data_IF_791471471516
#
_entry.id   IF_791471471516
#
_cell.length_a   1.000
_cell.length_b   1.000
_cell.length_c   1.000
_cell.angle_alpha   90.00
_cell.angle_beta   90.00
_cell.angle_gamma   90.00
#
_symmetry.space_group_name_H-M   'P 1'
#
loop_
_entity.id
_entity.type
_entity.pdbx_description
1 polymer ?
#
# COMPACT_ATOMS: atom_id res chain seq x y z
N UNK A 1 -9.48 -3.76 -18.65
CA UNK A 1 -9.16 -2.67 -17.60
C UNK A 1 -8.53 -2.11 -17.40
N UNK A 2 -8.63 -0.34 -17.67
CA UNK A 2 -7.53 0.33 -17.56
C UNK A 2 -7.43 1.21 -16.61
N UNK A 3 -6.25 0.95 -15.59
CA UNK A 3 -6.16 1.74 -13.99
C UNK A 3 -5.07 2.54 -14.08
N UNK A 4 -4.76 3.36 -13.88
CA UNK A 4 -3.77 4.63 -13.95
C UNK A 4 -3.45 4.98 -12.65
N UNK A 5 -2.50 4.62 -12.14
CA UNK A 5 -1.76 4.95 -10.40
C UNK A 5 -1.86 6.19 -10.06
N UNK A 6 -2.66 5.92 -8.78
CA UNK A 6 -3.00 7.51 -7.80
C UNK A 6 -1.57 7.45 -7.44
N UNK A 7 -1.56 8.66 -6.94
CA UNK A 7 -0.20 8.69 -6.09
C UNK A 7 -1.25 9.08 -4.85
N UNK A 8 0.03 9.25 -3.44
CA UNK A 8 -0.63 9.06 -2.72
C UNK A 8 0.63 9.39 -1.48
N UNK A 9 1.06 10.27 -1.36
CA UNK A 9 2.26 10.57 -0.05
C UNK A 9 1.45 10.39 1.15
N UNK A 10 2.80 10.06 2.32
CA UNK A 10 1.97 10.24 3.51
C UNK A 10 3.21 9.78 4.75
N UNK A 11 3.19 10.66 5.87
CA UNK A 11 3.95 10.73 6.80
C UNK A 11 3.79 9.54 8.20
N UNK A 12 4.44 8.72 8.57
CA UNK A 12 4.50 7.57 9.61
C UNK A 12 5.37 8.46 10.93
N UNK A 13 5.11 7.76 11.58
CA UNK A 13 6.13 7.51 12.76
C UNK A 13 6.76 6.30 13.21
N UNK A 14 8.29 6.11 13.26
CA UNK A 14 8.52 4.97 13.39
C UNK A 14 8.43 4.58 15.06
N UNK A 15 8.00 3.24 14.90
CA UNK A 15 6.97 2.62 15.75
C UNK A 15 5.94 2.36 16.54
N UNK A 16 5.01 2.94 14.98
CA UNK A 16 3.66 3.00 14.83
C UNK A 16 3.22 1.89 14.55
N UNK A 17 1.99 1.72 14.74
CA UNK A 17 0.96 0.82 13.76
C UNK A 17 0.11 2.08 12.76
N UNK A 18 0.29 1.61 11.28
CA UNK A 18 -0.36 2.25 10.45
C UNK A 18 -1.02 1.64 9.69
N UNK A 19 -1.92 2.20 9.09
CA UNK A 19 -3.15 1.58 8.11
C UNK A 19 -3.80 2.57 7.32
N UNK A 20 -4.22 2.19 6.44
CA UNK A 20 -4.16 3.20 5.17
C UNK A 20 -5.99 2.49 4.30
N UNK A 21 -6.86 2.80 4.77
CA UNK A 21 -8.04 2.20 3.51
C UNK A 21 -8.30 2.41 2.17
N UNK A 22 -8.23 1.58 1.64
CA UNK A 22 -8.24 1.55 -0.34
C UNK A 22 -9.69 1.30 -0.19
N UNK A 23 -10.19 2.01 -1.56
CA UNK A 23 -11.48 1.72 -2.42
C UNK A 23 -10.91 1.64 -3.94
N UNK A 24 -10.94 0.48 -4.17
CA UNK A 24 -10.38 0.78 -5.77
C UNK A 24 -11.43 0.68 -6.72
N UNK A 25 -11.64 1.78 -7.46
CA UNK A 25 -12.09 2.23 -8.71
C UNK A 25 -11.69 2.71 -10.04
N UNK A 26 -12.50 2.02 -11.06
CA UNK A 26 -11.85 2.53 -12.65
C UNK A 26 -11.66 3.54 -12.70
N UNK A 27 -11.36 3.57 -14.01
CA UNK A 27 -11.58 5.11 -14.48
C UNK A 27 -13.00 5.48 -14.81
N UNK A 28 -13.92 4.87 -14.53
CA UNK A 28 -15.46 5.53 -14.74
C UNK A 28 -16.13 5.79 -13.32
N UNK A 29 -14.91 6.00 -12.47
CA UNK A 29 -15.28 5.75 -10.64
C UNK A 29 -16.27 5.38 -9.96
N UNK A 30 -16.26 4.13 -11.02
CA UNK A 30 -17.06 2.81 -10.08
C UNK A 30 -16.40 1.77 -9.64
N UNK A 31 -17.09 1.33 -8.49
CA UNK A 31 -15.99 0.20 -7.41
C UNK A 31 -15.62 -0.52 -8.22
N UNK A 32 -14.57 -1.27 -7.82
CA UNK A 32 -13.90 -2.51 -9.04
C UNK A 32 -14.16 -3.44 -7.83
N UNK A 33 -15.04 -4.84 -8.71
CA UNK A 33 -15.33 -6.15 -7.82
C UNK A 33 -14.29 -6.59 -7.71
N UNK A 34 -13.62 -7.04 -6.38
CA UNK A 34 -12.03 -7.60 -6.45
C UNK A 34 -11.98 -9.15 -6.27
N UNK A 35 -13.39 -10.12 -6.58
CA UNK A 35 -13.32 -11.31 -6.50
C UNK A 35 -12.42 -11.73 -7.42
N UNK A 36 -11.15 -12.61 -7.12
CA UNK A 36 -10.02 -13.65 -7.71
C UNK A 36 -9.65 -12.39 -8.12
N UNK A 37 -9.00 -11.10 -7.27
CA UNK A 37 -8.20 -10.18 -7.47
C UNK A 37 -7.24 -10.08 -6.61
N UNK A 38 -6.11 -10.31 -6.39
CA UNK A 38 -5.01 -10.02 -5.39
C UNK A 38 -4.20 -8.60 -5.06
N UNK A 39 -3.95 -8.49 -4.15
CA UNK A 39 -3.66 -7.12 -3.69
C UNK A 39 -2.23 -7.37 -2.75
N UNK A 40 -1.46 -6.57 -3.22
CA UNK A 40 0.25 -6.66 -2.90
C UNK A 40 0.42 -5.26 -2.49
N UNK A 41 1.05 -5.06 -1.38
CA UNK A 41 1.85 -3.67 -1.25
C UNK A 41 3.10 -3.67 -0.49
N UNK A 42 3.94 -3.33 -0.76
CA UNK A 42 5.62 -3.27 -0.23
C UNK A 42 5.83 -2.09 -0.20
N UNK A 43 6.68 -1.81 0.68
CA UNK A 43 7.96 -1.06 1.31
C UNK A 43 9.17 -1.01 1.01
N UNK A 44 10.03 -0.23 0.10
CA UNK A 44 11.28 -0.27 -0.34
C UNK A 44 11.91 1.04 -0.39
N UNK A 45 13.36 0.76 -0.11
CA UNK A 45 14.31 1.97 -0.17
C UNK A 45 14.18 2.88 -1.18
N UNK A 46 14.58 4.46 -1.78
CA UNK A 46 13.83 4.56 -2.91
C UNK A 46 14.89 4.07 -4.12
N UNK A 47 15.99 3.33 -4.12
CA UNK A 47 16.24 2.81 -5.25
C UNK A 47 15.94 1.71 -5.83
N UNK A 48 14.60 1.00 -5.00
CA UNK A 48 14.58 -0.73 -4.89
C UNK A 48 15.73 -1.39 -4.44
N UNK A 49 16.60 -1.11 -3.78
CA UNK A 49 17.84 -2.12 -3.08
C UNK A 49 17.30 -2.63 -2.40
N UNK A 50 16.33 -2.19 -1.40
CA UNK A 50 16.26 -2.95 -0.58
C UNK A 50 14.76 -2.59 0.19
N UNK A 51 14.00 -4.11 0.09
CA UNK A 51 12.93 -4.22 0.99
C UNK A 51 12.73 -4.11 1.85
N UNK A 52 11.62 -2.89 3.06
CA UNK A 52 11.72 -2.84 4.63
C UNK A 52 10.68 -3.82 4.87
N UNK A 53 9.27 -3.94 3.98
CA UNK A 53 8.16 -4.45 4.42
C UNK A 53 7.47 -4.82 3.40
N UNK A 54 6.63 -5.90 3.95
CA UNK A 54 5.18 -6.20 2.76
C UNK A 54 4.00 -5.20 4.01
N UNK A 55 2.91 -5.15 3.09
CA UNK A 55 2.18 -4.50 4.07
C UNK A 55 0.97 -6.16 4.28
N UNK A 56 0.19 -5.77 5.31
CA UNK A 56 -1.04 -6.76 5.42
C UNK A 56 -1.81 -6.19 4.97
N UNK A 57 -2.18 -7.01 3.95
CA UNK A 57 -3.40 -7.02 3.37
C UNK A 57 -5.24 -7.30 3.50
N UNK A 58 -6.00 -6.42 4.12
CA UNK A 58 -7.51 -7.11 4.46
C UNK A 58 -8.27 -6.53 3.50
N UNK A 59 -9.21 -8.07 2.95
CA UNK A 59 -10.28 -7.21 2.09
C UNK A 59 -11.52 -7.14 3.24
N UNK A 60 -12.04 -6.03 3.47
CA UNK A 60 -12.48 -5.37 3.89
C UNK A 60 -14.00 -6.09 3.18
N UNK A 61 -14.12 -5.47 1.87
CA UNK A 61 -15.46 -5.77 1.03
C UNK A 61 -14.90 -6.11 -0.39
N UNK A 62 -14.75 -7.11 -0.78
CA UNK A 62 -13.94 -7.75 -1.77
C UNK A 62 -14.82 -6.98 -3.29
N UNK A 63 -16.29 -7.46 -3.00
CA UNK A 63 -17.53 -7.01 -4.17
C UNK A 63 -17.70 -5.39 -3.85
N UNK A 64 -17.14 -4.63 -3.40
CA UNK A 64 -17.78 -3.04 -2.98
C UNK A 64 -15.68 -2.28 -3.40
N UNK A 65 -14.96 -3.04 -3.75
CA UNK A 65 -13.36 -2.92 -3.84
C UNK A 65 -12.55 -2.57 -2.59
N UNK A 66 -13.10 -2.80 -1.50
CA UNK A 66 -12.42 -1.87 0.08
C UNK A 66 -11.82 -3.23 0.60
N UNK A 67 -10.43 -2.37 0.54
CA UNK A 67 -9.24 -3.10 1.11
C UNK A 67 -8.35 -2.13 2.27
N UNK A 68 -7.60 -3.04 3.47
CA UNK A 68 -7.23 -2.31 3.99
C UNK A 68 -5.98 -2.78 3.77
N UNK A 69 -4.38 -1.61 3.93
CA UNK A 69 -3.06 -2.26 4.42
C UNK A 69 -3.22 -1.85 5.23
N UNK A 70 -2.15 -2.43 5.98
CA UNK A 70 -1.24 -1.84 7.48
C UNK A 70 -0.17 -2.33 7.43
N UNK A 71 0.49 -1.52 8.79
CA UNK A 71 2.04 -1.79 8.96
C UNK A 71 1.97 -1.75 10.77
N UNK A 72 2.49 -2.74 11.01
CA UNK A 72 2.56 -2.81 12.37
C UNK A 72 4.20 -2.05 13.36
N UNK A 73 3.80 -1.94 14.59
CA UNK A 73 5.27 -1.19 14.89
C UNK A 73 6.39 -1.81 14.87
N UNK A 74 6.34 -3.16 14.74
CA UNK A 74 7.64 -3.49 14.60
C UNK A 74 8.06 -3.47 13.43
N UNK A 75 7.32 -3.54 12.11
CA UNK A 75 7.98 -2.96 10.82
C UNK A 75 8.03 -1.60 10.87
N UNK A 76 7.41 -0.77 11.19
CA UNK A 76 7.79 0.64 11.59
C UNK A 76 9.03 0.63 12.10
N UNK A 77 9.45 0.12 13.13
CA UNK A 77 10.63 0.08 13.81
C UNK A 77 11.95 -0.06 12.80
N UNK A 78 11.61 -0.75 11.63
CA UNK A 78 13.03 -0.59 10.54
C UNK A 78 12.94 -0.13 10.05
N UNK A 79 12.68 0.94 9.73
CA UNK A 79 12.72 2.12 8.58
C UNK A 79 13.74 3.18 9.31
N UNK A 80 14.66 2.93 8.54
CA UNK A 80 15.92 3.64 9.21
C UNK A 80 16.10 4.68 8.07
N UNK A 81 15.67 4.82 7.09
CA UNK A 81 15.80 6.12 6.10
C UNK A 81 14.18 7.31 6.72
N UNK A 82 14.56 8.15 6.32
CA UNK A 82 13.42 9.37 6.51
C UNK A 82 12.67 9.49 5.30
N UNK A 83 12.89 8.87 4.34
CA UNK A 83 12.17 8.77 2.82
C UNK A 83 12.19 7.26 2.24
N UNK A 84 10.92 6.75 2.26
CA UNK A 84 10.86 5.07 1.31
C UNK A 84 9.84 5.22 0.48
N UNK A 85 9.50 4.67 -0.70
CA UNK A 85 8.78 4.20 -1.80
C UNK A 85 7.62 2.93 -1.16
N UNK A 86 7.10 3.27 -1.81
CA UNK A 86 5.98 2.26 -1.63
C UNK A 86 4.98 2.07 -2.61
N UNK A 87 4.09 0.89 -2.92
CA UNK A 87 2.98 1.11 -4.25
C UNK A 87 1.73 0.22 -4.10
N UNK A 88 1.11 -0.49 -4.39
CA UNK A 88 -0.34 -0.94 -4.63
C UNK A 88 -0.44 -2.07 -6.08
N UNK A 89 0.16 -2.78 -5.64
CA UNK A 89 0.01 -3.84 -7.42
C UNK A 89 -1.50 -4.55 -7.01
N UNK A 90 -1.82 -4.61 -7.48
CA UNK A 90 -2.87 -5.43 -8.39
C UNK A 90 -2.90 -6.26 -9.22
N UNK A 91 -3.49 -7.61 -9.18
CA UNK A 91 -3.11 -8.93 -10.11
C UNK A 91 -4.75 -9.51 -10.01
N UNK A 92 -5.04 -9.48 -11.26
CA UNK A 92 -6.30 -10.13 -11.97
C UNK A 92 -6.61 -11.14 -11.88
N UNK A 93 -7.80 -12.18 -11.92
CA UNK A 93 -7.97 -13.13 -12.23
C UNK A 93 -7.22 -13.72 -12.82
N UNK A 94 -6.76 -13.41 -14.39
CA UNK A 94 -5.98 -13.94 -15.53
C UNK A 94 -3.99 -14.06 -15.14
N UNK A 95 -4.16 -13.32 -13.74
CA UNK A 95 -2.57 -12.82 -13.85
C UNK A 95 -1.96 -11.58 -13.94
N UNK A 96 -2.67 -10.88 -15.10
CA UNK A 96 -2.29 -9.45 -15.31
C UNK A 96 -2.16 -8.35 -13.94
N UNK A 97 -1.16 -7.84 -14.05
CA UNK A 97 -0.39 -6.91 -12.72
C UNK A 97 -1.01 -5.26 -13.43
N UNK A 98 -1.44 -4.69 -12.14
CA UNK A 98 -1.30 -3.25 -12.43
C UNK A 98 -1.00 -2.75 -11.37
N UNK A 99 -0.16 -1.64 -11.32
CA UNK A 99 0.03 -0.84 -10.44
C UNK A 99 -1.26 0.18 -9.88
N UNK A 100 -2.04 0.13 -8.91
CA UNK A 100 -2.76 1.12 -8.47
C UNK A 100 -2.80 2.36 -7.47
N UNK A 101 -1.79 2.54 -6.99
CA UNK A 101 -1.19 3.16 -5.70
C UNK A 101 0.06 3.18 -5.93
N UNK A 102 1.04 4.64 -5.71
CA UNK A 102 1.93 4.36 -5.86
C UNK A 102 2.48 5.81 -5.02
N UNK A 103 3.73 5.96 -4.09
CA UNK A 103 3.93 7.14 -3.49
C UNK A 103 5.00 6.69 -2.28
N UNK A 104 5.01 8.45 -1.81
CA UNK A 104 6.52 8.48 -0.77
C UNK A 104 6.14 8.11 0.45
N UNK A 105 6.90 7.27 1.66
CA UNK A 105 6.39 7.67 3.00
C UNK A 105 7.16 8.51 3.45
N UNK A 106 7.03 9.53 4.37
CA UNK A 106 7.64 10.25 5.11
C UNK A 106 7.90 9.85 6.42
N UNK A 107 9.23 9.36 6.78
CA UNK A 107 9.36 8.84 8.19
C UNK A 107 10.09 9.66 9.34
N UNK A 108 8.69 9.83 10.24
CA UNK A 108 9.25 10.71 11.17
C UNK A 108 9.97 10.16 12.71
N UNK A 109 10.81 10.68 13.21
CA UNK A 109 10.74 9.75 14.40
C UNK A 109 10.27 10.00 15.43
N UNK A 110 9.20 8.39 16.24
CA UNK A 110 8.69 8.88 17.04
C UNK A 110 9.67 9.01 18.44
N UNK A 111 9.38 10.40 19.29
CA UNK A 111 9.98 10.18 20.37
C UNK A 111 9.88 8.94 21.84
N UNK A 112 8.54 8.98 21.78
CA UNK A 112 7.75 8.14 22.62
C UNK A 112 8.01 6.92 22.33
N UNK A 113 8.58 5.87 23.14
CA UNK A 113 8.63 4.53 22.74
C UNK A 113 7.74 3.55 23.82
#
# INVERSE_FOLDING_TARGET
>A
MAIQPGTYNFTLQRRSDHSIPLLFKDSSNNAINLTGFTVAAQVWEETRTTKYADFSVTYTDRTAGSVKISLTDTQTATFTPEVLKYDVLLTNASGEKEYYLEGTIFVSEGYTA
#
